data_IF_855158845691
#
_entry.id   IF_855158845691
#
_cell.length_a   1.000
_cell.length_b   1.000
_cell.length_c   1.000
_cell.angle_alpha   90.00
_cell.angle_beta   90.00
_cell.angle_gamma   90.00
#
_symmetry.space_group_name_H-M   'P 1'
#
loop_
_entity.id
_entity.type
_entity.pdbx_description
1 polymer ?
#
# COMPACT_ATOMS: atom_id res chain seq x y z
N UNK A 1 14.99 11.68 12.43
CA UNK A 1 13.18 11.36 11.87
C UNK A 1 13.16 12.25 11.13
N UNK A 2 12.65 11.91 9.89
CA UNK A 2 11.99 12.68 9.04
C UNK A 2 10.27 13.24 9.02
N UNK A 3 10.07 14.06 9.17
CA UNK A 3 8.44 14.57 9.41
C UNK A 3 7.96 13.87 8.17
N UNK A 4 6.74 13.36 8.74
CA UNK A 4 5.79 12.50 7.45
C UNK A 4 5.08 13.79 6.91
N UNK A 5 5.29 14.31 5.50
CA UNK A 5 4.89 15.45 5.14
C UNK A 5 3.61 15.07 3.87
N UNK A 6 3.06 13.77 3.35
CA UNK A 6 2.39 13.67 2.69
C UNK A 6 1.77 12.11 2.51
N UNK A 7 0.88 11.54 2.14
CA UNK A 7 0.29 10.00 2.79
C UNK A 7 0.04 9.47 1.40
N UNK A 8 0.33 8.25 0.59
CA UNK A 8 -0.36 7.71 -0.51
C UNK A 8 -0.98 6.56 0.00
N UNK A 9 -2.57 6.43 -1.04
CA UNK A 9 -3.26 4.99 -0.49
C UNK A 9 -3.34 4.39 -1.76
N UNK A 10 -2.57 3.38 -1.88
CA UNK A 10 -3.10 2.08 -2.67
C UNK A 10 -4.35 1.14 -2.88
N UNK A 11 -4.94 0.93 -3.66
CA UNK A 11 -6.26 0.75 -3.31
C UNK A 11 -6.99 1.23 -2.22
N UNK A 12 -8.04 2.18 -3.12
CA UNK A 12 -9.39 3.10 -2.41
C UNK A 12 -10.18 2.35 -2.52
N UNK A 13 -10.02 1.16 -1.81
CA UNK A 13 -11.84 0.27 -1.28
C UNK A 13 -11.89 0.88 -0.24
N UNK A 14 -13.00 0.31 0.23
CA UNK A 14 -13.57 0.57 2.11
C UNK A 14 -12.61 0.91 3.00
N UNK A 15 -11.38 0.53 3.07
CA UNK A 15 -10.26 0.70 4.33
C UNK A 15 -9.76 1.61 3.58
N UNK A 16 -9.37 1.77 2.36
CA UNK A 16 -8.54 2.90 1.83
C UNK A 16 -9.38 4.50 1.62
N UNK A 17 -10.53 4.55 1.70
CA UNK A 17 -11.43 5.21 2.04
C UNK A 17 -11.25 5.80 3.71
N UNK A 18 -11.48 4.95 4.07
CA UNK A 18 -11.07 5.21 5.55
C UNK A 18 -10.07 5.76 6.37
N UNK A 19 -9.34 5.57 5.63
CA UNK A 19 -7.54 6.48 6.02
C UNK A 19 -7.59 7.45 5.10
N UNK A 20 -8.30 7.82 3.91
CA UNK A 20 -8.10 8.91 3.42
C UNK A 20 -9.32 10.21 4.09
N UNK A 21 -9.94 9.73 4.75
CA UNK A 21 -10.67 10.23 5.51
C UNK A 21 -10.12 10.88 7.07
N UNK A 22 -9.47 10.65 7.53
CA UNK A 22 -8.44 10.45 8.33
C UNK A 22 -7.51 11.21 8.04
N UNK A 23 -6.57 11.50 7.21
CA UNK A 23 -5.61 12.13 6.40
C UNK A 23 -6.19 13.59 5.80
N UNK A 24 -6.80 13.49 4.91
CA UNK A 24 -6.90 14.52 3.96
C UNK A 24 -6.66 15.88 5.23
N UNK A 25 -7.57 16.60 6.04
CA UNK A 25 -7.77 17.49 6.92
C UNK A 25 -6.58 18.20 7.62
N UNK A 26 -5.07 17.39 7.25
CA UNK A 26 -3.80 17.04 7.73
C UNK A 26 -2.79 17.21 7.35
N UNK A 27 -2.77 16.55 5.96
CA UNK A 27 -1.66 15.97 5.40
C UNK A 27 -2.23 15.75 3.98
N UNK A 28 -1.42 16.26 2.99
CA UNK A 28 -1.88 16.47 1.28
C UNK A 28 -1.86 14.27 1.65
N UNK A 29 -2.95 14.16 0.75
CA UNK A 29 -3.44 12.62 0.73
C UNK A 29 -3.10 11.89 -1.25
N UNK A 30 -2.03 11.34 -1.42
CA UNK A 30 -2.23 11.11 -3.03
C UNK A 30 -3.08 9.44 -3.43
N UNK A 31 -3.66 9.08 -3.96
CA UNK A 31 -4.99 7.64 -3.87
C UNK A 31 -4.55 7.29 -5.29
N UNK A 32 -4.26 5.98 -5.39
CA UNK A 32 -4.09 5.26 -6.85
C UNK A 32 -5.03 3.92 -6.38
N UNK A 33 -5.69 3.64 -7.26
CA UNK A 33 -6.55 2.76 -7.94
C UNK A 33 -6.37 2.25 -9.08
N UNK A 34 -6.32 0.67 -9.41
CA UNK A 34 -6.84 -0.14 -10.46
C UNK A 34 -8.05 0.73 -11.31
N UNK A 35 -9.17 0.59 -10.17
CA UNK A 35 -10.40 1.58 -10.63
C UNK A 35 -10.37 2.85 -11.19
N UNK A 36 -10.38 3.52 -12.63
CA UNK A 36 -9.67 4.89 -13.10
C UNK A 36 -10.95 5.71 -12.06
N UNK A 37 -12.25 4.94 -11.31
CA UNK A 37 -13.21 5.42 -10.80
C UNK A 37 -12.80 6.19 -9.44
N UNK A 38 -11.92 4.97 -8.72
CA UNK A 38 -11.41 5.15 -7.67
C UNK A 38 -10.24 6.00 -7.61
N UNK A 39 -9.10 6.28 -8.63
CA UNK A 39 -8.27 6.68 -8.44
C UNK A 39 -8.02 7.91 -8.89
N UNK A 40 -7.40 8.68 -8.03
CA UNK A 40 -7.26 10.35 -8.17
C UNK A 40 -5.79 10.63 -8.41
N UNK A 41 -4.59 9.85 -9.18
CA UNK A 41 -3.42 9.62 -8.87
C UNK A 41 -2.64 8.98 -9.67
N UNK A 42 -1.75 9.07 -10.33
CA UNK A 42 -1.30 7.93 -11.02
C UNK A 42 -0.50 6.82 -10.10
N UNK A 43 0.24 5.65 -10.32
CA UNK A 43 0.52 4.84 -9.15
C UNK A 43 2.26 5.52 -8.66
N UNK A 44 2.68 6.11 -10.13
CA UNK A 44 4.36 7.40 -9.67
C UNK A 44 4.26 8.21 -8.49
N UNK A 45 2.95 8.89 -8.85
CA UNK A 45 2.61 10.03 -7.90
C UNK A 45 2.46 9.11 -6.27
N UNK A 46 1.63 8.71 -6.53
CA UNK A 46 1.16 7.93 -5.00
C UNK A 46 2.60 7.59 -4.45
N UNK A 47 3.66 7.05 -5.03
CA UNK A 47 4.48 6.01 -4.29
C UNK A 47 5.96 7.21 -3.70
N UNK A 48 5.79 7.74 -4.80
CA UNK A 48 7.20 8.63 -4.89
C UNK A 48 6.63 9.82 -4.20
N UNK A 49 5.41 10.74 -4.23
CA UNK A 49 5.36 11.92 -3.62
C UNK A 49 4.74 11.62 -1.59
N UNK A 50 4.59 10.35 -1.48
CA UNK A 50 4.72 10.43 -0.18
C UNK A 50 5.37 9.55 0.69
N UNK A 51 5.39 9.95 2.13
CA UNK A 51 6.39 9.33 2.82
C UNK A 51 5.98 8.42 3.27
N UNK A 52 4.57 7.93 3.33
CA UNK A 52 4.17 6.50 3.98
C UNK A 52 2.98 6.49 3.18
N UNK A 53 3.04 5.24 2.45
CA UNK A 53 2.12 4.49 1.53
C UNK A 53 1.63 3.46 2.01
N UNK A 54 0.30 3.65 2.13
CA UNK A 54 -0.66 2.43 2.42
C UNK A 54 -1.10 1.48 1.37
N UNK A 55 -0.92 0.47 1.57
CA UNK A 55 -1.42 -1.07 0.83
C UNK A 55 -2.74 -1.28 1.68
N UNK A 56 -4.31 -1.13 0.70
CA UNK A 56 -5.21 -1.53 0.88
C UNK A 56 -5.58 -2.27 0.15
N UNK A 57 -5.30 -3.20 -0.72
CA UNK A 57 -6.32 -4.20 -1.69
C UNK A 57 -6.94 -5.29 -1.10
N UNK A 58 -7.67 -5.87 -1.86
CA UNK A 58 -8.39 -6.89 -1.29
C UNK A 58 -7.55 -8.07 -0.77
N UNK A 59 -8.16 -9.19 -0.43
CA UNK A 59 -7.16 -10.61 0.08
C UNK A 59 -8.61 -11.30 0.22
N UNK A 60 -9.04 -12.08 -1.11
CA UNK A 60 -9.86 -12.74 -1.32
C UNK A 60 -9.48 -14.18 -0.60
N UNK A 61 -10.28 -15.03 -0.28
CA UNK A 61 -10.40 -16.06 0.23
C UNK A 61 -10.55 -17.25 -0.62
N UNK A 62 -9.51 -18.26 -0.50
CA UNK A 62 -9.52 -19.61 -1.86
C UNK A 62 -10.76 -20.41 -0.89
N UNK A 63 -10.93 -21.64 -2.07
CA UNK A 63 -11.99 -22.28 -1.71
C UNK A 63 -11.42 -23.40 -0.63
N UNK A 64 -10.10 -23.53 -0.50
CA UNK A 64 -9.50 -24.18 0.43
C UNK A 64 -9.27 -23.39 1.91
N UNK A 65 -10.15 -22.29 1.94
CA UNK A 65 -9.82 -21.36 3.02
C UNK A 65 -8.34 -20.52 3.44
N UNK A 66 -7.69 -20.78 2.61
CA UNK A 66 -6.03 -20.23 2.68
C UNK A 66 -6.71 -18.28 1.53
N UNK A 67 -6.04 -17.79 2.53
CA UNK A 67 -5.93 -16.37 1.74
C UNK A 67 -5.08 -15.92 0.73
N UNK A 68 -6.21 -15.65 -0.85
CA UNK A 68 -4.88 -15.64 -1.88
C UNK A 68 -4.46 -13.86 -1.83
N UNK A 69 -3.20 -13.92 -1.47
CA UNK A 69 -2.49 -12.88 -1.87
C UNK A 69 -1.69 -12.63 -2.90
N UNK A 70 -2.24 -13.12 -4.23
CA UNK A 70 -1.74 -12.43 -5.61
C UNK A 70 -2.22 -11.04 -5.66
N UNK A 71 -3.05 -10.37 -5.34
CA UNK A 71 -3.21 -9.30 -5.43
C UNK A 71 -2.49 -8.24 -4.59
N UNK A 72 -2.41 -8.52 -3.71
CA UNK A 72 -0.96 -7.56 -2.60
C UNK A 72 0.18 -7.93 -3.47
N UNK A 73 0.49 -8.92 -3.39
CA UNK A 73 1.64 -9.22 -4.31
C UNK A 73 1.76 -8.25 -5.37
N UNK A 74 0.86 -8.71 -6.47
CA UNK A 74 0.85 -7.84 -7.65
C UNK A 74 0.93 -6.04 -7.51
N UNK A 75 0.10 -5.64 -6.04
CA UNK A 75 0.29 -4.71 -5.73
C UNK A 75 2.16 -3.96 -5.60
N UNK A 76 2.49 -4.88 -4.68
CA UNK A 76 3.75 -4.92 -4.57
C UNK A 76 4.75 -4.72 -5.21
N UNK A 77 4.76 -5.28 -6.59
CA UNK A 77 5.37 -5.91 -7.59
C UNK A 77 5.32 -4.41 -8.07
N UNK A 78 4.12 -3.57 -8.66
CA UNK A 78 4.15 -2.09 -8.80
C UNK A 78 4.24 -1.13 -8.21
N UNK A 79 4.52 -0.97 -6.94
CA UNK A 79 5.01 -0.32 -6.05
C UNK A 79 7.11 -0.03 -6.42
N UNK A 80 6.86 -1.48 -6.31
CA UNK A 80 8.72 -1.91 -6.28
C UNK A 80 9.23 -1.19 -7.84
N UNK A 81 8.42 -1.09 -8.43
CA UNK A 81 9.11 -1.29 -10.03
C UNK A 81 9.15 0.59 -10.30
N UNK A 82 7.80 1.20 -9.45
CA UNK A 82 7.85 2.41 -9.69
C UNK A 82 9.05 3.51 -8.92
N UNK A 83 9.01 3.01 -7.42
CA UNK A 83 9.60 3.47 -6.23
C UNK A 83 11.15 3.66 -7.12
N UNK A 84 11.09 5.33 -6.94
CA UNK A 84 12.58 5.50 -6.69
C UNK A 84 13.09 6.46 -5.32
N UNK A 85 12.85 6.16 -4.06
CA UNK A 85 13.15 6.77 -3.12
C UNK A 85 13.00 5.51 -2.15
N UNK A 86 14.28 5.71 -1.40
CA UNK A 86 14.72 4.89 -0.61
C UNK A 86 14.17 5.12 0.93
N UNK A 87 13.42 6.04 1.47
CA UNK A 87 13.21 6.75 2.80
C UNK A 87 11.73 6.72 3.03
N UNK A 88 11.05 6.43 2.00
CA UNK A 88 9.72 5.85 2.17
C UNK A 88 8.74 4.77 2.60
N UNK A 89 7.77 4.46 3.19
CA UNK A 89 7.76 3.18 4.21
C UNK A 89 6.23 3.07 3.63
N UNK A 90 6.36 1.41 3.35
CA UNK A 90 5.24 1.15 3.08
C UNK A 90 4.23 -0.12 4.04
N UNK A 91 3.19 0.56 4.30
CA UNK A 91 2.58 0.00 5.38
C UNK A 91 1.45 -0.89 5.09
N UNK A 92 1.32 -2.20 5.17
CA UNK A 92 0.17 -2.95 4.85
C UNK A 92 -0.64 -3.12 5.21
N UNK A 93 -1.75 -2.92 4.88
CA UNK A 93 -3.20 -2.66 5.51
C UNK A 93 -4.43 -3.97 5.24
N UNK A 94 -3.86 -4.51 4.29
CA UNK A 94 -4.17 -6.06 3.96
C UNK A 94 -4.22 -7.32 4.60
N UNK A 95 -5.40 -8.25 5.35
CA UNK A 95 -4.81 -9.06 5.82
C UNK A 95 -3.56 -9.82 5.77
N UNK A 96 -2.70 -10.24 6.30
CA UNK A 96 -1.67 -11.36 6.05
C UNK A 96 -1.43 -12.16 7.07
N UNK A 97 -0.58 -13.41 7.28
CA UNK A 97 -0.36 -14.15 8.45
C UNK A 97 1.00 -14.19 8.52
N UNK A 98 1.21 -14.48 9.36
CA UNK A 98 2.71 -14.13 10.27
C UNK A 98 3.84 -14.51 9.13
N UNK A 99 3.84 -15.52 8.70
CA UNK A 99 4.61 -16.45 7.30
C UNK A 99 4.87 -15.59 6.14
N UNK A 100 3.46 -15.15 6.00
CA UNK A 100 3.48 -14.01 4.31
C UNK A 100 4.53 -13.17 4.69
N UNK A 101 4.45 -12.66 6.07
CA UNK A 101 5.27 -10.84 6.13
C UNK A 101 6.48 -11.24 5.83
N UNK A 102 7.50 -12.54 6.49
CA UNK A 102 8.55 -12.55 6.02
C UNK A 102 9.01 -12.84 4.77
N UNK A 103 8.24 -13.69 4.10
CA UNK A 103 8.05 -13.67 2.63
C UNK A 103 8.20 -12.84 1.59
N UNK A 104 7.25 -11.95 2.29
CA UNK A 104 7.08 -10.27 1.53
C UNK A 104 8.49 -9.47 1.46
N UNK A 105 8.84 -9.60 2.79
CA UNK A 105 10.41 -8.73 3.31
C UNK A 105 11.36 -8.83 2.54
N UNK A 106 11.55 -10.13 2.14
CA UNK A 106 12.39 -10.81 1.42
C UNK A 106 12.22 -10.93 -0.06
N UNK A 107 11.05 -11.02 -0.98
CA UNK A 107 10.78 -10.96 -2.17
C UNK A 107 10.88 -8.89 -2.40
N UNK A 108 10.62 -8.35 -1.51
CA UNK A 108 10.55 -6.95 -1.97
C UNK A 108 11.76 -6.35 -1.35
N UNK A 109 12.98 -7.04 -0.88
CA UNK A 109 14.19 -6.21 -0.19
C UNK A 109 14.41 -4.69 -0.33
N UNK A 110 13.97 -4.16 -1.88
CA UNK A 110 14.16 -2.64 -1.83
C UNK A 110 13.27 -2.16 -0.90
N UNK A 111 12.32 -2.61 -0.34
CA UNK A 111 11.02 -1.53 0.28
C UNK A 111 11.07 -1.60 1.38
N UNK A 112 10.40 -0.87 1.91
CA UNK A 112 10.73 -0.68 4.08
C UNK A 112 9.16 -0.97 4.27
N UNK A 113 9.46 -1.86 4.82
CA UNK A 113 7.76 -2.25 5.27
C UNK A 113 7.22 -2.10 6.80
N UNK A 114 6.36 -1.89 6.86
CA UNK A 114 5.25 -2.04 8.10
C UNK A 114 4.07 -2.53 8.34
N UNK A 115 4.03 -3.68 8.83
CA UNK A 115 2.62 -4.57 8.50
C UNK A 115 1.95 -4.39 9.87
N UNK A 116 0.57 -3.54 9.87
CA UNK A 116 -0.16 -3.60 10.44
C UNK A 116 -1.32 -3.96 10.47
N UNK A 117 -1.78 -5.09 11.37
CA UNK A 117 -2.77 -6.10 12.06
C UNK A 117 -3.63 -5.35 12.23
#
# INVERSE_FOLDING_TARGET
MSEIKAVGIVGNGFVGQAIGFGFVPVLPVHVYDKDPLRSMNTLEETVNESDVVFVSVPTPMNRDGSINLDIVRSALKDIQRVNTRDDNVVVIKSTVIPGTTRSFTEEFANLNFVFNL
#
